data_IF_931887528746
#
_entry.id   IF_931887528746
#
_cell.length_a   1.000
_cell.length_b   1.000
_cell.length_c   1.000
_cell.angle_alpha   90.00
_cell.angle_beta   90.00
_cell.angle_gamma   90.00
#
_symmetry.space_group_name_H-M   'P 1'
#
loop_
_entity.id
_entity.type
_entity.pdbx_description
1 polymer ?
#
# COMPACT_ATOMS: atom_id res chain seq x y z
N UNK A 1 13.46 -9.97 10.47
CA UNK A 1 12.75 -8.64 10.83
C UNK A 1 11.14 -9.09 10.22
N UNK A 2 11.06 -9.20 8.72
CA UNK A 2 9.62 -9.88 8.23
C UNK A 2 9.36 -10.63 8.57
N UNK A 3 10.16 -12.12 8.83
CA UNK A 3 9.79 -13.35 8.86
C UNK A 3 9.43 -13.11 10.01
N UNK A 4 10.14 -12.54 11.21
CA UNK A 4 9.99 -12.83 12.47
C UNK A 4 8.73 -11.80 12.85
N UNK A 5 8.02 -10.65 12.32
CA UNK A 5 7.18 -9.63 12.11
C UNK A 5 5.99 -10.71 11.99
N UNK A 6 5.81 -11.05 10.67
CA UNK A 6 4.99 -12.22 10.37
C UNK A 6 4.46 -13.31 11.48
N UNK A 7 5.56 -14.22 11.83
CA UNK A 7 5.19 -15.04 12.97
C UNK A 7 4.19 -14.72 14.13
N UNK A 8 5.20 -13.54 14.75
CA UNK A 8 4.52 -13.02 15.87
C UNK A 8 3.29 -12.15 16.09
N UNK A 9 3.16 -11.60 14.89
CA UNK A 9 2.26 -10.45 14.94
C UNK A 9 0.48 -11.50 13.70
N UNK A 10 1.17 -12.89 13.55
CA UNK A 10 -0.41 -13.17 12.54
C UNK A 10 -1.25 -13.48 13.30
N UNK A 11 -1.35 -14.11 14.71
CA UNK A 11 -2.48 -14.27 15.57
C UNK A 11 -3.28 -13.27 16.03
N UNK A 12 -2.60 -12.24 15.93
CA UNK A 12 -3.37 -11.04 17.30
C UNK A 12 -4.08 -10.15 15.30
N UNK A 13 -3.69 -10.56 14.38
CA UNK A 13 -4.08 -10.23 12.69
C UNK A 13 -5.31 -10.44 12.77
N UNK A 14 -5.17 -12.02 13.07
CA UNK A 14 -6.36 -13.11 12.76
C UNK A 14 -7.41 -12.45 13.67
N UNK A 15 -7.19 -12.46 15.03
CA UNK A 15 -7.87 -11.99 16.05
C UNK A 15 -8.88 -10.59 15.85
N UNK A 16 -7.55 -9.49 15.27
CA UNK A 16 -8.44 -8.24 15.47
C UNK A 16 -9.02 -8.30 13.77
N UNK A 17 -9.71 -9.51 13.04
CA UNK A 17 -9.88 -9.39 11.41
C UNK A 17 -9.15 -8.33 10.35
N UNK A 18 -8.00 -8.19 11.02
CA UNK A 18 -7.34 -7.60 10.02
C UNK A 18 -6.60 -8.63 8.55
N UNK A 19 -7.24 -7.85 7.33
CA UNK A 19 -6.47 -8.50 6.58
C UNK A 19 -5.06 -8.18 5.87
N UNK A 20 -4.10 -8.95 5.88
CA UNK A 20 -2.75 -8.73 5.15
C UNK A 20 -2.69 -8.73 4.23
N UNK A 21 -1.97 -7.89 3.11
CA UNK A 21 -1.52 -8.53 1.76
C UNK A 21 0.47 -7.52 1.77
N UNK A 22 1.13 -8.22 0.96
CA UNK A 22 2.17 -7.69 0.75
C UNK A 22 2.03 -7.40 -0.73
N UNK A 23 2.20 -6.43 -0.63
CA UNK A 23 2.29 -5.92 -2.31
C UNK A 23 4.17 -5.98 -2.83
N UNK A 24 4.32 -5.72 -3.84
CA UNK A 24 6.04 -5.48 -4.52
C UNK A 24 6.15 -6.55 -5.06
N UNK A 25 7.75 -7.04 -5.20
CA UNK A 25 8.20 -7.95 -6.38
C UNK A 25 8.40 -8.96 -4.97
N UNK A 26 7.55 -10.04 -4.96
CA UNK A 26 7.97 -11.64 -4.40
C UNK A 26 8.40 -12.58 -5.24
N UNK A 27 9.14 -12.26 -6.08
CA UNK A 27 9.63 -12.98 -6.52
C UNK A 27 11.03 -13.46 -6.12
N UNK A 28 12.08 -12.24 -5.71
CA UNK A 28 13.07 -11.91 -4.88
C UNK A 28 13.51 -12.12 -3.86
N UNK A 29 12.14 -12.92 -3.17
CA UNK A 29 12.43 -13.62 -1.19
C UNK A 29 12.76 -15.01 -2.28
N UNK A 30 13.57 -15.42 -0.80
CA UNK A 30 13.89 -16.53 -0.32
C UNK A 30 12.25 -17.63 -0.48
N UNK A 31 12.57 -18.91 -1.11
CA UNK A 31 11.63 -19.80 -0.63
C UNK A 31 10.48 -19.82 0.40
N UNK A 32 11.82 -19.88 1.76
CA UNK A 32 10.91 -20.08 3.38
C UNK A 32 10.24 -18.47 2.92
N UNK A 33 10.84 -17.03 3.34
CA UNK A 33 10.11 -16.14 2.85
C UNK A 33 8.74 -16.38 2.18
N UNK A 34 8.43 -16.98 1.04
CA UNK A 34 7.40 -16.97 0.29
C UNK A 34 6.33 -17.49 1.14
N UNK A 35 6.77 -19.12 1.15
CA UNK A 35 5.97 -20.03 2.02
C UNK A 35 5.09 -18.61 3.62
N UNK A 36 5.85 -17.88 4.15
CA UNK A 36 5.30 -17.69 4.97
C UNK A 36 4.14 -16.66 4.53
N UNK A 37 4.79 -15.45 3.82
CA UNK A 37 3.66 -14.52 3.49
C UNK A 37 2.42 -15.24 2.66
N UNK A 38 2.94 -15.80 1.77
CA UNK A 38 1.55 -16.83 1.56
C UNK A 38 0.42 -17.41 2.46
N UNK A 39 1.28 -17.74 3.72
CA UNK A 39 0.66 -18.56 5.09
C UNK A 39 -0.47 -17.40 5.55
N UNK A 40 0.77 -16.13 5.59
CA UNK A 40 0.13 -15.13 6.57
C UNK A 40 -1.54 -14.23 5.92
N UNK A 41 -0.88 -14.00 4.20
CA UNK A 41 -2.08 -13.95 4.06
C UNK A 41 -3.08 -14.44 3.13
N UNK A 42 -3.05 -16.13 3.22
CA UNK A 42 -4.04 -16.55 3.72
C UNK A 42 -4.66 -17.31 4.46
N UNK A 43 -4.21 -16.76 5.79
CA UNK A 43 -4.86 -16.94 6.79
C UNK A 43 -5.84 -16.11 7.06
N UNK A 44 -5.08 -14.55 6.83
CA UNK A 44 -6.04 -13.24 6.79
C UNK A 44 -7.23 -12.75 5.39
N UNK A 45 -7.53 -13.93 4.63
CA UNK A 45 -7.64 -13.36 3.55
C UNK A 45 -9.11 -13.21 3.70
N UNK A 46 -9.90 -13.45 4.70
CA UNK A 46 -11.40 -13.44 4.90
C UNK A 46 -11.19 -12.18 6.07
N UNK A 47 -10.68 -11.75 6.87
CA UNK A 47 -11.19 -10.67 7.37
C UNK A 47 -11.08 -9.05 6.38
N UNK A 48 -12.51 -8.58 7.61
CA UNK A 48 -12.92 -7.02 6.52
C UNK A 48 -12.73 -6.40 7.38
N UNK A 49 -12.35 -6.09 8.80
CA UNK A 49 -12.56 -4.73 9.60
C UNK A 49 -11.36 -4.23 9.14
N UNK A 50 -10.07 -4.06 9.06
CA UNK A 50 -9.32 -3.74 8.21
C UNK A 50 -8.23 -4.24 7.50
N UNK A 51 -7.38 -3.17 6.51
CA UNK A 51 -7.15 -4.06 5.24
C UNK A 51 -5.50 -3.17 5.65
N UNK A 52 -4.72 -4.32 5.40
CA UNK A 52 -3.10 -3.40 5.75
C UNK A 52 -2.34 -4.29 4.55
N UNK A 53 -1.35 -3.17 3.95
CA UNK A 53 -0.86 -3.86 2.61
C UNK A 53 0.76 -3.11 3.25
N UNK A 54 2.09 -4.00 3.32
CA UNK A 54 3.00 -4.12 3.23
C UNK A 54 3.75 -3.95 1.84
N UNK A 55 4.14 -2.58 1.82
CA UNK A 55 5.22 -2.47 0.31
C UNK A 55 6.30 -2.87 1.01
N UNK A 56 6.74 -4.15 0.46
CA UNK A 56 8.22 -4.91 0.27
C UNK A 56 8.99 -4.99 -0.74
N UNK A 57 10.21 -4.61 -1.31
CA UNK A 57 10.50 -4.68 -2.48
C UNK A 57 10.03 -4.13 -3.74
N UNK A 58 9.02 -3.18 -3.34
CA UNK A 58 8.16 -2.37 -4.48
C UNK A 58 8.46 -0.83 -4.93
N UNK A 59 8.15 -0.79 -5.87
CA UNK A 59 8.51 0.47 -6.61
C UNK A 59 7.37 0.76 -7.81
N UNK A 60 6.72 1.49 -7.67
CA UNK A 60 5.64 1.81 -8.70
C UNK A 60 5.78 1.69 -10.16
N UNK A 61 6.95 2.43 -10.67
CA UNK A 61 7.10 2.37 -12.26
C UNK A 61 7.14 0.86 -12.51
N UNK A 62 7.76 -0.23 -11.79
CA UNK A 62 7.97 -1.26 -12.37
C UNK A 62 6.75 -2.38 -12.27
N UNK A 63 5.69 -1.60 -11.03
CA UNK A 63 4.28 -2.41 -10.47
C UNK A 63 3.28 -1.73 -12.20
N UNK A 64 3.82 -0.56 -12.59
CA UNK A 64 2.91 -0.07 -14.15
C UNK A 64 3.31 -1.20 -15.11
N UNK A 65 4.72 -1.12 -15.17
CA UNK A 65 5.02 -2.00 -16.29
C UNK A 65 5.00 -3.38 -16.19
N UNK A 66 4.70 -3.92 -14.98
CA UNK A 66 4.21 -5.37 -14.64
C UNK A 66 2.50 -5.41 -15.47
N UNK A 67 2.11 -4.42 -14.67
CA UNK A 67 0.62 -4.32 -14.92
C UNK A 67 0.10 -4.57 -16.71
N UNK A 68 0.91 -3.53 -16.89
CA UNK A 68 0.59 -3.13 -18.83
C UNK A 68 1.31 -4.74 -19.59
N UNK A 69 2.42 -5.52 -19.00
CA UNK A 69 2.39 -6.64 -19.32
C UNK A 69 1.70 -7.56 -19.08
N UNK A 70 0.85 -7.34 -17.78
CA UNK A 70 -0.13 -8.38 -18.07
C UNK A 70 -1.50 -8.45 -18.65
N UNK A 71 -2.03 -6.89 -18.86
CA UNK A 71 -2.77 -6.85 -19.96
C UNK A 71 -2.63 -7.17 -21.22
N UNK A 72 -1.05 -7.30 -21.93
CA UNK A 72 -0.82 -7.42 -22.95
C UNK A 72 -0.52 -8.94 -23.37
N UNK A 73 -0.16 -9.58 -22.15
CA UNK A 73 -0.71 -11.10 -22.65
C UNK A 73 -1.94 -11.71 -22.33
N UNK A 74 -2.91 -11.17 -21.81
CA UNK A 74 -4.12 -11.21 -22.20
C UNK A 74 -4.83 -10.82 -23.09
N UNK A 75 -4.31 -10.33 -24.21
CA UNK A 75 -4.21 -9.67 -25.68
C UNK A 75 -5.13 -8.52 -25.66
N UNK A 76 -5.00 -7.72 -24.52
CA UNK A 76 -6.39 -6.54 -24.70
C UNK A 76 -5.64 -5.26 -24.53
N UNK A 77 -6.38 -4.53 -25.03
CA UNK A 77 -6.02 -2.81 -25.26
C UNK A 77 -5.41 -2.43 -23.68
N UNK A 78 -4.58 -1.43 -23.91
CA UNK A 78 -4.50 -0.81 -22.52
C UNK A 78 -4.95 0.39 -22.62
N UNK A 79 -5.38 0.61 -20.81
CA UNK A 79 -6.57 2.06 -20.65
C UNK A 79 -6.52 2.24 -19.09
N UNK A 80 -6.13 3.29 -18.78
CA UNK A 80 -6.36 3.44 -16.91
C UNK A 80 -7.00 2.45 -16.32
N UNK A 81 -8.00 2.48 -16.83
CA UNK A 81 -9.10 1.56 -15.65
C UNK A 81 -8.73 0.00 -15.78
N UNK A 82 -7.87 -0.31 -17.19
CA UNK A 82 -7.35 -1.84 -17.14
C UNK A 82 -5.96 -1.51 -16.59
N UNK A 83 -5.28 -0.66 -16.26
CA UNK A 83 -3.87 -0.88 -15.84
C UNK A 83 -4.25 -0.76 -14.13
N UNK A 84 -5.11 0.23 -13.66
CA UNK A 84 -5.63 -0.20 -12.02
C UNK A 84 -6.10 -1.17 -12.05
N UNK A 85 -6.86 -1.86 -12.22
CA UNK A 85 -7.18 -3.53 -12.38
C UNK A 85 -6.43 -4.45 -12.09
N UNK A 86 -4.98 -3.73 -12.70
CA UNK A 86 -3.80 -4.74 -12.36
C UNK A 86 -3.01 -4.49 -11.74
N UNK A 87 -3.36 -3.69 -11.31
CA UNK A 87 -1.92 -2.91 -9.79
C UNK A 87 -2.22 -4.08 -8.50
N UNK A 88 -1.27 -4.00 -7.77
CA UNK A 88 -1.11 -4.84 -6.51
C UNK A 88 -2.12 -4.34 -5.70
N UNK A 89 -3.07 -3.10 -5.69
CA UNK A 89 -3.68 -2.57 -5.01
C UNK A 89 -5.11 -2.81 -5.75
N UNK A 90 -5.04 -3.38 -6.65
CA UNK A 90 -6.97 -3.32 -7.43
C UNK A 90 -7.61 -3.87 -6.47
N UNK A 91 -7.83 -4.18 -5.57
CA UNK A 91 -8.80 -4.51 -4.41
C UNK A 91 -8.93 -3.75 -3.33
N UNK A 92 -8.53 -2.67 -3.57
CA UNK A 92 -8.65 -1.51 -2.23
C UNK A 92 -8.54 -0.25 -3.04
N UNK A 93 -9.46 0.46 -2.75
CA UNK A 93 -9.34 2.22 -3.45
C UNK A 93 -8.57 2.54 -2.88
N UNK A 94 -8.08 4.02 -3.75
CA UNK A 94 -6.68 4.85 -4.18
C UNK A 94 -6.79 5.54 -2.82
N UNK A 95 -5.44 5.92 -1.68
CA UNK A 95 -5.14 6.29 -0.92
C UNK A 95 -5.60 7.72 -0.95
N UNK A 96 -6.85 8.55 0.20
CA UNK A 96 -6.97 9.40 0.14
C UNK A 96 -5.82 10.52 1.23
N UNK A 97 -4.44 9.95 1.37
CA UNK A 97 -3.16 10.30 2.87
C UNK A 97 -2.50 9.82 2.72
N UNK A 98 -1.37 10.61 2.37
CA UNK A 98 -0.40 10.00 1.93
C UNK A 98 0.74 10.58 3.31
N UNK A 99 0.92 9.77 4.22
CA UNK A 99 2.15 10.52 5.04
C UNK A 99 3.73 10.33 4.81
N UNK A 100 4.40 11.20 4.63
CA UNK A 100 5.66 11.03 4.25
C UNK A 100 6.66 11.29 5.45
N UNK A 101 6.95 10.62 6.39
CA UNK A 101 7.87 10.75 7.59
C UNK A 101 9.60 11.41 7.75
N UNK A 102 10.10 11.68 8.14
CA UNK A 102 11.81 11.61 7.76
C UNK A 102 12.33 12.51 7.21
N UNK A 103 11.58 13.67 7.32
CA UNK A 103 12.11 15.40 6.47
C UNK A 103 12.58 15.28 5.49
N UNK A 104 11.91 14.37 4.25
CA UNK A 104 11.98 14.65 3.02
C UNK A 104 10.84 14.59 2.16
N UNK A 105 10.74 15.27 0.88
CA UNK A 105 9.61 15.46 0.34
C UNK A 105 10.16 15.36 -1.00
N UNK A 106 10.00 13.83 -0.86
CA UNK A 106 9.45 12.99 -2.72
C UNK A 106 8.63 12.20 -1.95
N UNK A 107 8.75 11.20 -3.19
CA UNK A 107 7.45 9.90 -3.33
C UNK A 107 8.58 8.78 -3.35
N UNK A 108 9.78 9.05 -3.98
CA UNK A 108 10.65 7.68 -3.52
C UNK A 108 10.13 6.78 -4.62
N UNK A 109 9.28 6.74 -5.74
CA UNK A 109 8.98 6.07 -6.70
C UNK A 109 7.23 4.86 -5.90
N UNK A 110 6.93 5.47 -5.12
CA UNK A 110 6.06 4.67 -4.12
C UNK A 110 4.70 5.14 -4.50
N UNK A 111 3.84 4.30 -4.85
CA UNK A 111 2.23 4.50 -4.88
C UNK A 111 2.12 5.91 -6.29
N UNK A 112 2.55 6.01 -7.27
CA UNK A 112 2.52 6.92 -8.14
C UNK A 112 1.23 7.14 -8.75
N UNK A 113 0.98 6.18 -9.26
CA UNK A 113 -0.55 5.90 -9.83
C UNK A 113 -1.11 5.94 -8.73
N UNK A 114 -1.55 5.51 -7.75
CA UNK A 114 -2.42 5.57 -6.80
C UNK A 114 -2.68 6.87 -6.00
N UNK A 115 -1.64 7.76 -6.19
CA UNK A 115 -1.61 8.77 -5.34
C UNK A 115 -1.53 10.26 -5.85
N UNK A 116 -2.36 9.66 -7.32
CA UNK A 116 -2.80 11.12 -7.91
C UNK A 116 -3.54 12.32 -7.71
N UNK A 117 -4.52 11.68 -7.10
CA UNK A 117 -5.30 12.79 -6.25
C UNK A 117 -5.22 12.28 -4.29
N UNK A 118 -4.42 12.32 -3.99
CA UNK A 118 -4.21 11.87 -2.29
C UNK A 118 -3.31 13.44 -1.92
N UNK A 119 -3.85 13.42 -0.77
CA UNK A 119 -3.14 14.93 0.12
C UNK A 119 -2.14 13.90 0.29
N UNK A 120 -1.01 14.80 0.79
CA UNK A 120 0.31 14.82 0.76
C UNK A 120 0.75 15.42 2.16
N UNK A 121 0.93 14.54 3.34
CA UNK A 121 1.42 15.73 4.54
C UNK A 121 3.18 14.97 4.76
N UNK A 122 3.50 16.27 4.33
CA UNK A 122 5.45 15.53 5.18
C UNK A 122 5.67 16.20 6.16
N UNK A 123 6.15 15.10 7.25
CA UNK A 123 6.75 15.30 8.51
C UNK A 123 7.59 14.93 8.68
N UNK A 124 8.37 16.02 9.88
CA UNK A 124 10.00 16.10 10.55
C UNK A 124 10.30 15.02 11.06
N UNK A 125 9.33 14.52 11.50
CA UNK A 125 9.58 13.68 12.70
C UNK A 125 10.23 12.61 11.79
N UNK A 126 11.28 11.32 12.99
CA UNK A 126 11.37 9.94 12.17
C UNK A 126 10.25 9.14 11.92
N UNK A 127 10.11 7.72 11.73
CA UNK A 127 8.70 7.04 11.96
C UNK A 127 8.76 6.72 13.52
N UNK A 128 10.11 5.90 13.83
CA UNK A 128 10.04 5.92 15.01
C UNK A 128 9.12 6.95 16.12
N UNK A 129 9.52 8.05 15.88
CA UNK A 129 8.98 9.13 16.90
C UNK A 129 7.70 9.85 16.13
N UNK A 130 6.89 9.60 15.36
CA UNK A 130 5.67 9.79 15.08
C UNK A 130 4.88 9.04 15.90
N UNK A 131 3.91 10.06 16.37
CA UNK A 131 2.87 8.99 17.76
C UNK A 131 1.81 9.50 17.39
N UNK A 132 0.48 8.39 17.77
CA UNK A 132 -0.75 8.96 17.69
C UNK A 132 -1.28 10.57 17.62
N UNK A 133 -0.89 11.35 18.59
CA UNK A 133 -1.16 12.68 18.51
C UNK A 133 -0.93 13.45 16.93
N UNK A 134 0.21 13.85 16.32
CA UNK A 134 0.71 13.47 14.95
C UNK A 134 -0.27 13.11 13.83
N UNK A 135 -0.49 12.08 14.50
CA UNK A 135 -1.11 11.34 13.50
C UNK A 135 -2.86 12.36 13.10
N UNK A 136 -3.42 12.46 14.69
CA UNK A 136 -4.70 13.06 15.04
C UNK A 136 -4.54 14.41 13.96
N UNK A 137 -3.39 15.22 14.31
CA UNK A 137 -3.26 16.54 13.81
C UNK A 137 -3.30 16.60 12.69
N UNK A 138 -2.91 15.53 11.74
CA UNK A 138 -2.65 15.20 10.30
C UNK A 138 -4.28 15.30 9.78
N UNK A 139 -5.05 13.97 10.47
CA UNK A 139 -6.25 14.15 10.30
C UNK A 139 -7.22 15.38 10.49
N UNK A 140 -7.17 16.13 11.11
CA UNK A 140 -7.61 17.13 11.51
C UNK A 140 -7.58 18.30 10.58
N UNK A 141 -6.47 18.33 10.00
CA UNK A 141 -6.01 19.40 8.35
C UNK A 141 -6.73 18.69 7.34
N UNK A 142 -6.66 17.04 6.90
CA UNK A 142 -7.50 16.32 6.07
C UNK A 142 -8.92 17.34 6.08
N UNK A 143 -9.79 16.73 7.27
CA UNK A 143 -11.14 17.00 7.02
C UNK A 143 -11.29 18.37 6.69
N UNK A 144 -10.51 19.29 6.58
CA UNK A 144 -11.18 20.72 6.07
C UNK A 144 -10.68 21.04 4.57
N UNK A 145 -9.66 19.90 3.88
CA UNK A 145 -9.41 19.97 2.81
C UNK A 145 -10.71 20.04 1.24
N UNK A 146 -10.66 20.79 1.12
CA UNK A 146 -11.88 20.75 -0.02
C UNK A 146 -11.02 20.04 -1.50
N UNK A 147 -11.47 19.00 -1.49
CA UNK A 147 -11.12 18.09 -2.58
C UNK A 147 -11.94 18.20 -3.82
N UNK A 148 -11.32 18.64 -4.98
CA UNK A 148 -12.59 18.61 -6.06
C UNK A 148 -12.06 17.43 -7.36
N UNK A 149 -10.98 17.02 -7.27
CA UNK A 149 -11.26 15.54 -8.07
C UNK A 149 -10.78 15.64 -9.42
N UNK A 150 -10.10 16.95 -9.41
CA UNK A 150 -10.25 17.59 -11.12
C UNK A 150 -11.49 18.36 -11.78
N UNK A 151 -12.68 18.28 -10.76
CA UNK A 151 -13.89 19.05 -11.48
C UNK A 151 -13.45 20.69 -11.08
N UNK A 152 -13.42 21.21 -12.14
CA UNK A 152 -13.78 22.82 -12.26
C UNK A 152 -15.33 23.25 -11.56
#
# INVERSE_FOLDING_TARGET
MLESFLQTKLSQLIEQKIKLKIIGDKNKFPKRIKKIINHSEDKTKKNKKLYINLAINYGSKSEIVESIKRILKKKQNVSEKKITLNLYTSEIPDPDILIRTGNTKRLSNFLLWQLAYSEIFFEKKLWPDFNESDYLKILNKFKIIKRNFGRI
#
